data_IF_211710924772
#
_entry.id   IF_211710924772
#
_cell.length_a   1.000
_cell.length_b   1.000
_cell.length_c   1.000
_cell.angle_alpha   90.00
_cell.angle_beta   90.00
_cell.angle_gamma   90.00
#
_symmetry.space_group_name_H-M   'P 1'
#
loop_
_entity.id
_entity.type
_entity.pdbx_description
1 polymer ?
#
# COMPACT_ATOMS: atom_id res chain seq x y z
N UNK A 1 12.39 -9.95 7.14
CA UNK A 1 12.20 -8.48 6.32
C UNK A 1 10.75 -8.56 5.91
N UNK A 2 10.23 -6.90 6.63
CA UNK A 2 8.96 -6.39 6.33
C UNK A 2 7.85 -7.30 7.22
N UNK A 3 7.88 -7.54 8.40
CA UNK A 3 7.20 -8.67 9.39
C UNK A 3 5.82 -8.29 9.40
N UNK A 4 4.76 -8.58 9.43
CA UNK A 4 3.33 -7.61 9.02
C UNK A 4 3.14 -6.93 10.29
N UNK A 5 3.81 -7.58 11.21
CA UNK A 5 3.34 -6.63 12.77
C UNK A 5 4.84 -6.90 13.08
N UNK A 6 5.45 -5.54 13.92
CA UNK A 6 6.77 -5.26 14.25
C UNK A 6 6.89 -6.15 15.59
N UNK A 7 5.65 -6.17 16.24
CA UNK A 7 5.57 -6.99 17.59
C UNK A 7 6.09 -8.94 17.78
N UNK A 8 5.91 -9.33 16.25
CA UNK A 8 6.65 -10.28 16.03
C UNK A 8 7.40 -10.65 16.54
N UNK A 9 8.60 -9.85 16.38
CA UNK A 9 9.93 -9.83 16.82
C UNK A 9 10.15 -10.37 18.31
N UNK A 10 8.91 -9.74 19.38
CA UNK A 10 8.63 -10.11 20.99
C UNK A 10 8.32 -11.57 20.92
N UNK A 11 7.68 -12.86 20.05
CA UNK A 11 7.70 -13.61 20.28
C UNK A 11 8.87 -14.42 20.30
N UNK A 12 10.11 -13.82 19.94
CA UNK A 12 11.52 -14.61 19.62
C UNK A 12 12.39 -14.79 20.73
N UNK A 13 12.68 -15.48 21.54
CA UNK A 13 13.83 -15.40 22.78
C UNK A 13 15.36 -15.04 21.99
N UNK A 14 15.37 -15.67 20.60
CA UNK A 14 16.67 -14.90 19.94
C UNK A 14 16.62 -13.85 19.47
N UNK A 15 17.61 -13.18 19.24
CA UNK A 15 18.00 -11.58 18.33
C UNK A 15 17.02 -12.29 16.59
N UNK A 16 16.83 -11.15 16.56
CA UNK A 16 15.83 -10.89 15.17
C UNK A 16 16.08 -9.70 14.15
N UNK A 17 16.89 -9.66 13.53
CA UNK A 17 17.17 -8.88 12.62
C UNK A 17 16.20 -8.22 11.47
N UNK A 18 15.31 -7.66 11.70
CA UNK A 18 14.56 -7.29 10.93
C UNK A 18 15.13 -5.97 10.12
N UNK A 19 14.46 -6.73 8.74
CA UNK A 19 15.34 -6.10 7.24
C UNK A 19 13.88 -5.16 6.68
N UNK A 20 13.83 -4.23 6.21
CA UNK A 20 13.14 -3.29 5.25
C UNK A 20 12.88 -2.92 4.04
N UNK A 21 12.16 -3.47 3.33
CA UNK A 21 12.22 -3.20 1.82
C UNK A 21 12.27 -2.22 1.71
N UNK A 22 12.17 -1.24 2.30
CA UNK A 22 12.27 0.30 1.98
C UNK A 22 13.63 0.77 1.66
N UNK A 23 14.41 -0.13 1.67
CA UNK A 23 16.40 -0.22 1.68
C UNK A 23 16.15 0.22 0.06
N UNK A 24 15.09 -1.28 -1.00
CA UNK A 24 15.39 -0.80 -2.46
C UNK A 24 14.72 -0.15 -2.58
N UNK A 25 12.78 -0.16 -2.55
CA UNK A 25 12.03 0.48 -3.25
C UNK A 25 11.99 2.35 -3.06
N UNK A 26 12.31 3.40 -2.23
CA UNK A 26 12.83 4.47 -2.01
C UNK A 26 13.60 4.92 -3.17
N UNK A 27 14.86 4.31 -3.25
CA UNK A 27 15.98 4.76 -4.41
C UNK A 27 15.23 4.50 -5.99
N UNK A 28 14.37 3.33 -5.86
CA UNK A 28 13.60 2.53 -7.33
C UNK A 28 12.20 4.13 -7.57
N UNK A 29 11.51 4.74 -6.15
CA UNK A 29 10.66 5.72 -5.98
C UNK A 29 11.63 6.96 -6.48
N UNK A 30 12.39 7.06 -6.33
CA UNK A 30 12.66 8.52 -6.62
C UNK A 30 13.37 8.26 -8.12
N UNK A 31 13.77 7.63 -8.19
CA UNK A 31 14.72 7.31 -9.96
C UNK A 31 13.36 7.57 -10.94
N UNK A 32 12.46 7.02 -10.80
CA UNK A 32 11.16 7.26 -11.53
C UNK A 32 10.62 8.62 -11.32
N UNK A 33 11.30 9.62 -11.09
CA UNK A 33 11.02 11.06 -11.09
C UNK A 33 9.50 11.85 -10.98
N UNK A 34 8.20 11.04 -10.73
CA UNK A 34 7.26 11.02 -10.60
C UNK A 34 6.55 12.43 -10.39
N UNK A 35 6.21 13.31 -10.80
CA UNK A 35 5.45 14.65 -10.60
C UNK A 35 4.30 14.49 -9.66
N UNK A 36 3.98 15.50 -8.64
CA UNK A 36 3.29 15.30 -7.99
C UNK A 36 2.64 13.73 -7.39
N UNK A 37 3.98 13.47 -6.83
CA UNK A 37 3.73 12.16 -5.90
C UNK A 37 3.17 12.04 -5.05
N UNK A 38 2.04 10.88 -4.79
CA UNK A 38 1.58 11.00 -3.46
C UNK A 38 1.76 9.32 -3.31
N UNK A 39 2.21 8.91 -1.59
CA UNK A 39 1.84 7.97 -1.05
C UNK A 39 0.45 7.58 -0.83
N UNK A 40 0.02 6.36 -0.78
CA UNK A 40 -1.08 5.41 -0.48
C UNK A 40 -0.28 4.29 0.61
N UNK A 41 -1.18 4.28 1.82
CA UNK A 41 -1.52 2.63 2.00
C UNK A 41 -3.29 2.51 1.52
N UNK A 42 -2.83 0.94 1.43
CA UNK A 42 -4.80 -0.04 0.49
C UNK A 42 -5.65 0.19 2.13
N UNK A 43 -5.36 0.08 3.11
CA UNK A 43 -5.80 0.26 4.30
C UNK A 43 -5.24 0.91 5.58
N UNK A 44 -6.14 0.82 6.86
CA UNK A 44 -5.62 1.68 7.99
C UNK A 44 -4.06 0.60 8.81
N UNK A 45 -3.99 -0.46 8.60
CA UNK A 45 -2.82 -1.12 9.62
C UNK A 45 -1.46 -0.78 8.04
N UNK A 46 -1.43 -0.67 7.51
CA UNK A 46 -0.28 -0.08 6.32
C UNK A 46 0.12 1.55 6.80
N UNK A 47 -0.83 2.31 7.56
CA UNK A 47 -0.80 3.89 7.45
C UNK A 47 0.75 4.29 7.96
N UNK A 48 1.56 3.15 8.75
CA UNK A 48 2.46 3.88 9.72
C UNK A 48 3.50 4.06 7.97
N UNK A 49 3.84 2.71 7.88
CA UNK A 49 4.62 2.87 6.49
C UNK A 49 4.08 3.45 5.71
N UNK A 50 3.49 3.92 4.72
CA UNK A 50 2.64 4.61 4.09
C UNK A 50 3.38 6.36 4.27
N UNK A 51 3.19 6.36 5.62
CA UNK A 51 3.54 7.59 6.35
C UNK A 51 5.17 7.95 6.21
N UNK A 52 5.72 6.62 6.77
CA UNK A 52 7.26 6.46 6.29
C UNK A 52 7.57 6.84 5.05
N UNK A 53 7.02 6.32 4.06
CA UNK A 53 7.81 6.49 2.77
C UNK A 53 6.91 7.91 2.52
N UNK A 54 6.32 8.14 2.82
CA UNK A 54 5.74 9.75 2.07
C UNK A 54 7.18 10.94 2.81
N UNK A 55 7.18 10.85 4.18
CA UNK A 55 8.01 11.62 5.00
C UNK A 55 9.76 11.33 4.19
N UNK A 56 10.20 10.38 3.79
CA UNK A 56 11.58 9.88 3.25
C UNK A 56 11.52 10.79 1.46
N UNK A 57 10.20 10.54 1.09
CA UNK A 57 10.03 11.30 -0.50
C UNK A 57 9.42 12.35 -0.41
N UNK A 58 9.73 13.28 0.45
CA UNK A 58 8.20 14.42 0.69
C UNK A 58 7.26 15.05 0.03
N UNK A 59 6.36 13.64 -0.37
CA UNK A 59 5.23 13.87 -0.90
C UNK A 59 3.45 13.82 0.32
N UNK A 60 3.19 14.10 -0.09
CA UNK A 60 1.60 13.35 0.30
C UNK A 60 1.60 12.53 0.55
N UNK A 61 0.65 11.85 1.19
CA UNK A 61 0.30 10.80 1.98
C UNK A 61 -1.39 10.73 1.94
N UNK A 62 -1.94 9.78 1.33
CA UNK A 62 -3.33 9.51 1.75
C UNK A 62 -3.95 8.07 1.80
N UNK A 63 -4.76 7.46 2.92
CA UNK A 63 -4.92 6.04 3.11
C UNK A 63 -6.80 5.92 2.91
N UNK A 64 -6.65 4.39 2.32
CA UNK A 64 -7.95 4.03 2.26
C UNK A 64 -8.26 3.13 3.49
N UNK A 65 -9.77 3.76 3.95
CA UNK A 65 -10.57 3.05 5.23
C UNK A 65 -11.05 2.69 5.00
N UNK A 66 -11.56 1.02 5.52
CA UNK A 66 -12.07 0.06 4.83
C UNK A 66 -13.18 -0.08 6.19
N UNK A 67 -14.36 -0.31 5.93
CA UNK A 67 -15.56 0.00 6.93
C UNK A 67 -16.48 -1.45 6.41
N UNK A 68 -16.24 -2.74 7.48
CA UNK A 68 -16.88 -4.08 7.42
C UNK A 68 -18.12 -3.36 8.31
N UNK A 69 -19.22 -3.61 7.21
CA UNK A 69 -20.35 -3.71 7.81
C UNK A 69 -20.85 -4.91 8.73
N UNK A 70 -20.59 -5.78 8.19
CA UNK A 70 -20.17 -7.76 8.87
C UNK A 70 -19.31 -8.51 8.24
N UNK A 71 -18.92 -9.25 8.63
CA UNK A 71 -17.73 -10.35 7.83
C UNK A 71 -18.69 -10.78 6.52
N UNK A 72 -17.91 -10.86 5.43
CA UNK A 72 -18.74 -11.09 3.70
C UNK A 72 -19.53 -10.22 3.39
N UNK A 73 -19.74 -9.21 4.21
CA UNK A 73 -20.85 -7.72 3.30
C UNK A 73 -20.07 -6.79 2.77
N UNK A 74 -20.25 -5.98 1.31
CA UNK A 74 -19.38 -5.40 0.50
C UNK A 74 -19.45 -4.38 1.39
N UNK A 75 -18.13 -4.50 1.63
CA UNK A 75 -17.28 -3.33 2.24
C UNK A 75 -17.12 -2.15 1.43
N UNK A 76 -17.75 -0.76 2.48
CA UNK A 76 -17.24 0.78 2.31
C UNK A 76 -16.32 1.10 2.26
N UNK A 77 -15.36 1.22 0.99
CA UNK A 77 -13.94 1.89 1.43
C UNK A 77 -13.94 3.32 0.79
N UNK A 78 -13.57 4.25 1.74
CA UNK A 78 -13.36 5.96 1.95
C UNK A 78 -11.95 6.23 1.78
N UNK A 79 -11.39 7.26 0.92
CA UNK A 79 -10.02 7.49 0.88
C UNK A 79 -10.05 8.66 1.74
N UNK A 80 -9.21 8.70 2.31
CA UNK A 80 -8.78 10.03 3.16
C UNK A 80 -8.35 10.43 2.56
N UNK A 81 -8.44 11.82 2.18
CA UNK A 81 -7.33 12.57 1.24
C UNK A 81 -7.21 12.73 -0.18
N UNK A 82 -6.49 13.67 -0.29
CA UNK A 82 -6.70 14.04 -1.87
C UNK A 82 -5.24 13.40 -2.72
N UNK A 83 -6.31 13.35 -4.03
CA UNK A 83 -4.82 12.14 -5.07
C UNK A 83 -5.20 12.93 -6.47
N UNK A 84 -6.65 13.79 -6.79
CA UNK A 84 -6.74 14.55 -8.14
C UNK A 84 -5.57 14.91 -8.68
N UNK A 85 -5.39 14.72 -9.55
CA UNK A 85 -3.93 15.25 -10.15
C UNK A 85 -2.41 15.08 -10.00
N UNK A 86 -2.76 13.62 -9.11
CA UNK A 86 -1.55 13.10 -8.77
C UNK A 86 -0.84 11.49 -8.75
N UNK A 87 0.32 11.39 -9.08
CA UNK A 87 1.11 10.19 -9.60
C UNK A 87 0.62 9.52 -8.18
N UNK A 88 0.26 8.43 -8.05
CA UNK A 88 -0.09 7.48 -6.93
C UNK A 88 0.95 6.21 -6.49
N UNK A 89 1.47 5.97 -5.31
CA UNK A 89 1.98 4.71 -5.08
C UNK A 89 1.66 4.40 -3.59
N UNK A 90 1.07 3.23 -3.76
CA UNK A 90 0.26 2.03 -3.08
C UNK A 90 1.76 1.28 -2.25
N UNK A 91 1.63 1.39 -1.08
CA UNK A 91 2.82 0.82 -0.44
C UNK A 91 2.27 -0.30 0.57
N UNK A 92 1.98 -1.67 0.57
CA UNK A 92 2.22 -2.26 1.63
C UNK A 92 3.36 -3.53 1.86
N UNK A 93 3.21 -4.24 3.08
CA UNK A 93 3.97 -5.49 3.06
C UNK A 93 3.86 -6.51 2.42
N UNK A 94 2.37 -7.06 2.12
CA UNK A 94 2.00 -8.34 1.12
C UNK A 94 0.61 -8.31 0.52
N UNK A 95 0.99 -8.44 -0.85
CA UNK A 95 -0.23 -8.70 -1.90
C UNK A 95 -0.84 -9.99 -1.74
N UNK A 96 -1.94 -10.96 -0.69
CA UNK A 96 -2.07 -12.11 -1.13
C UNK A 96 -3.26 -12.00 -2.35
N UNK A 97 -4.89 -11.83 -2.33
CA UNK A 97 -5.94 -12.21 -3.05
C UNK A 97 -5.76 -10.51 -3.88
N UNK A 98 -5.22 -10.46 -3.90
CA UNK A 98 -4.98 -8.39 -4.72
C UNK A 98 -6.26 -7.88 -4.42
N UNK A 99 -7.41 -8.34 -4.36
CA UNK A 99 -8.37 -7.71 -3.80
C UNK A 99 -8.99 -6.29 -3.00
N UNK A 100 -7.68 -6.25 -1.93
CA UNK A 100 -7.44 -4.47 -1.43
C UNK A 100 -6.93 -3.97 -2.08
N UNK A 101 -5.77 -4.38 -2.77
CA UNK A 101 -4.77 -3.31 -3.53
C UNK A 101 -5.72 -2.93 -4.39
N UNK A 102 -6.25 -3.44 -5.45
CA UNK A 102 -7.21 -3.03 -6.95
C UNK A 102 -7.85 -2.24 -6.57
N UNK A 103 -8.99 -2.85 -5.33
CA UNK A 103 -10.11 -2.09 -5.32
C UNK A 103 -9.49 -0.45 -4.94
N UNK A 104 -8.55 -0.83 -3.50
CA UNK A 104 -7.78 1.04 -3.78
C UNK A 104 -7.67 1.45 -5.01
N UNK A 105 -6.79 1.11 -6.03
CA UNK A 105 -6.36 1.07 -6.77
C UNK A 105 -7.01 2.52 -7.78
N UNK A 106 -8.55 1.23 -8.21
CA UNK A 106 -9.65 1.87 -8.92
C UNK A 106 -10.48 3.11 -8.22
N UNK A 107 -10.57 3.15 -6.88
CA UNK A 107 -11.18 4.19 -6.01
C UNK A 107 -9.91 5.35 -6.53
N UNK A 108 -8.82 5.37 -6.36
CA UNK A 108 -7.30 6.31 -6.65
C UNK A 108 -7.93 6.85 -7.62
N UNK A 109 -8.23 6.01 -9.07
CA UNK A 109 -8.23 6.97 -10.24
C UNK A 109 -9.85 7.50 -10.30
N UNK A 110 -10.91 6.95 -9.81
CA UNK A 110 -12.57 7.30 -10.02
C UNK A 110 -12.32 8.46 -9.37
N UNK A 111 -11.16 8.90 -8.14
CA UNK A 111 -11.12 10.09 -7.69
C UNK A 111 -9.79 11.22 -8.25
N UNK A 112 -10.09 10.54 -9.86
CA UNK A 112 -8.90 11.64 -10.81
C UNK A 112 -7.40 11.35 -10.33
N UNK A 113 -6.86 10.52 -9.39
CA UNK A 113 -5.43 10.13 -9.45
C UNK A 113 -4.73 10.10 -11.65
N UNK A 114 -3.97 10.78 -11.98
CA UNK A 114 -3.12 10.53 -12.96
C UNK A 114 -2.41 8.98 -13.19
N UNK A 115 -2.14 8.36 -12.06
CA UNK A 115 -1.99 7.17 -12.16
C UNK A 115 -1.63 6.97 -10.78
N UNK A 116 -1.70 5.11 -10.91
CA UNK A 116 -1.43 4.22 -9.39
C UNK A 116 -0.97 2.90 -9.92
N UNK A 117 0.52 2.92 -9.15
CA UNK A 117 1.08 1.94 -9.01
C UNK A 117 0.97 1.73 -7.60
N UNK A 118 1.29 0.31 -7.72
CA UNK A 118 1.57 -0.64 -6.38
C UNK A 118 2.93 -1.40 -5.94
N UNK A 119 3.82 -0.92 -5.04
CA UNK A 119 4.96 -1.51 -4.11
C UNK A 119 4.87 -2.51 -3.12
N UNK A 120 5.24 -3.90 -3.46
CA UNK A 120 4.80 -4.83 -1.83
C UNK A 120 6.18 -5.38 -1.74
N UNK A 121 6.30 -5.84 -0.31
CA UNK A 121 7.57 -6.79 -0.09
C UNK A 121 7.51 -8.47 -0.29
N UNK A 122 6.31 -8.98 -0.30
CA UNK A 122 5.89 -9.95 0.00
C UNK A 122 4.80 -10.11 -1.01
N UNK A 123 4.63 -10.54 -2.55
CA UNK A 123 3.99 -11.24 -3.61
C UNK A 123 3.29 -12.06 -3.04
N UNK A 124 2.68 -12.50 -1.98
CA UNK A 124 1.78 -14.12 -2.08
C UNK A 124 1.00 -14.29 -3.05
N UNK A 125 0.49 -13.50 -4.12
CA UNK A 125 -0.47 -13.58 -5.14
C UNK A 125 -1.40 -14.89 -4.98
N UNK A 126 -2.31 -15.15 -4.21
CA UNK A 126 -2.84 -16.33 -3.89
C UNK A 126 -4.34 -16.17 -4.61
N UNK A 127 -4.54 -17.50 -4.87
CA UNK A 127 -6.23 -17.30 -5.89
C UNK A 127 -6.31 -16.65 -6.94
N UNK A 128 -7.27 -15.63 -7.47
CA UNK A 128 -7.05 -15.35 -8.45
C UNK A 128 -6.77 -13.60 -9.12
N UNK A 129 -5.66 -13.49 -7.48
CA UNK A 129 -4.67 -12.55 -7.37
C UNK A 129 -3.98 -11.73 -9.12
N UNK A 130 -3.43 -12.73 -10.13
CA UNK A 130 -3.21 -11.96 -11.20
C UNK A 130 -4.06 -11.46 -11.87
N UNK A 131 -5.58 -12.30 -12.15
CA UNK A 131 -6.63 -11.91 -12.95
C UNK A 131 -6.84 -10.49 -12.48
N UNK A 132 -6.99 -10.15 -11.74
CA UNK A 132 -7.56 -8.82 -10.55
C UNK A 132 -7.00 -7.52 -10.95
N UNK A 133 -5.21 -8.12 -10.79
CA UNK A 133 -3.74 -7.36 -11.26
C UNK A 133 -4.18 -6.79 -12.76
N UNK A 134 -4.34 -7.44 -13.58
CA UNK A 134 -4.36 -7.64 -14.85
C UNK A 134 -6.02 -6.78 -15.69
N UNK A 135 -6.59 -6.68 -14.72
CA UNK A 135 -7.91 -5.87 -14.92
C UNK A 135 -7.80 -4.95 -14.47
N UNK A 136 -7.14 -4.27 -13.23
CA UNK A 136 -7.12 -2.73 -12.89
C UNK A 136 -6.49 -1.99 -13.31
#
# INVERSE_FOLDING_TARGET
>A
MDLHADQIQGFFEKPVDHLFASTLFLPYLQELNLENLCIASPDMGGSKRAYAYSKALSSDVVICYKQRAKANVISHMELIGEVKGKNVVLVDDLVDTAGTLTRAADLMMERGAVSVRAITTHGLLSGDAYEKIEKS
#
